data_IF_075422802225
#
_entry.id   IF_075422802225
#
_cell.length_a   1.000
_cell.length_b   1.000
_cell.length_c   1.000
_cell.angle_alpha   90.00
_cell.angle_beta   90.00
_cell.angle_gamma   90.00
#
_symmetry.space_group_name_H-M   'P 1'
#
loop_
_entity.id
_entity.type
_entity.pdbx_description
1 polymer ?
#
# COMPACT_ATOMS: atom_id res chain seq x y z
N UNK A 1 9.27 3.34 -4.36
CA UNK A 1 8.73 4.62 -4.53
C UNK A 1 7.23 4.48 -4.28
N UNK A 2 6.84 6.04 -3.58
CA UNK A 2 4.90 5.98 -3.81
C UNK A 2 4.67 6.91 -4.92
N UNK A 3 3.18 6.85 -5.45
CA UNK A 3 3.03 7.62 -6.39
C UNK A 3 1.49 8.08 -6.32
N UNK A 4 0.92 9.31 -6.56
CA UNK A 4 -0.61 9.18 -6.61
C UNK A 4 -1.29 8.31 -7.87
N UNK A 5 -2.52 7.53 -7.21
CA UNK A 5 -3.40 7.15 -8.41
C UNK A 5 -4.03 7.73 -9.59
N UNK A 6 -4.03 8.85 -9.20
CA UNK A 6 -5.21 10.06 -9.78
C UNK A 6 -4.00 10.67 -10.21
N UNK A 7 -4.51 10.51 -11.86
CA UNK A 7 -3.63 11.43 -12.59
C UNK A 7 -3.76 12.90 -12.34
N UNK A 8 -4.47 13.38 -12.04
CA UNK A 8 -4.63 15.27 -11.26
C UNK A 8 -3.72 14.91 -10.33
N UNK A 9 -2.98 14.18 -9.73
CA UNK A 9 -2.19 14.48 -8.19
C UNK A 9 -0.78 13.42 -9.09
N UNK A 10 -0.80 12.87 -9.73
CA UNK A 10 0.19 12.36 -9.89
C UNK A 10 2.21 12.49 -10.17
N UNK A 11 2.01 14.37 -10.79
CA UNK A 11 2.91 15.44 -10.16
C UNK A 11 3.50 15.88 -8.87
N UNK A 12 2.49 15.63 -7.97
CA UNK A 12 3.24 15.68 -6.67
C UNK A 12 3.33 14.68 -5.97
N UNK A 13 4.67 14.95 -5.28
CA UNK A 13 5.24 14.28 -4.38
C UNK A 13 4.41 13.56 -3.14
N UNK A 14 4.25 12.46 -3.43
CA UNK A 14 3.83 11.21 -1.20
C UNK A 14 4.58 11.69 -0.67
N UNK A 15 3.96 12.72 0.26
CA UNK A 15 4.45 13.62 1.27
C UNK A 15 3.81 13.11 2.67
N UNK A 16 4.91 12.96 4.04
CA UNK A 16 3.91 12.70 5.28
C UNK A 16 3.02 13.93 5.38
N UNK A 17 1.95 13.93 6.92
CA UNK A 17 1.72 15.01 6.98
C UNK A 17 2.83 16.11 7.87
N UNK A 18 2.56 17.49 8.30
CA UNK A 18 3.36 18.14 8.84
C UNK A 18 3.09 17.59 10.18
N UNK A 19 2.36 17.07 10.79
CA UNK A 19 2.27 16.85 12.45
C UNK A 19 2.68 15.27 12.64
N UNK A 20 2.75 14.29 11.54
CA UNK A 20 3.74 13.10 11.84
C UNK A 20 5.15 13.42 11.12
N UNK A 21 5.77 14.04 10.47
CA UNK A 21 6.80 14.92 10.36
C UNK A 21 7.88 15.43 11.30
N UNK A 22 6.74 15.91 12.53
CA UNK A 22 7.36 16.78 13.49
C UNK A 22 7.85 15.71 14.27
N UNK A 23 6.99 14.44 14.52
CA UNK A 23 6.97 13.59 15.37
C UNK A 23 8.44 12.89 15.00
N UNK A 24 9.12 12.93 13.99
CA UNK A 24 10.06 11.59 13.80
C UNK A 24 11.37 12.79 14.09
N UNK A 25 11.33 13.79 14.89
CA UNK A 25 12.69 14.76 15.39
C UNK A 25 12.71 13.96 16.08
N UNK A 26 12.21 13.22 17.22
CA UNK A 26 12.62 12.86 18.38
C UNK A 26 12.72 11.35 18.51
N UNK A 27 12.94 10.90 17.38
CA UNK A 27 13.21 9.51 17.44
C UNK A 27 14.46 9.31 16.43
N UNK A 28 15.56 10.16 17.15
CA UNK A 28 16.75 10.33 16.32
C UNK A 28 18.05 9.41 16.68
N UNK A 29 17.46 7.97 17.23
CA UNK A 29 18.68 6.99 17.66
C UNK A 29 17.49 5.61 18.08
N UNK A 30 17.56 4.81 17.28
CA UNK A 30 18.43 3.26 17.76
C UNK A 30 17.76 2.48 16.80
N UNK A 31 18.80 1.95 15.48
CA UNK A 31 19.04 0.90 14.74
C UNK A 31 19.73 1.58 13.22
N UNK A 32 20.71 1.05 13.27
CA UNK A 32 21.06 1.27 11.99
C UNK A 32 20.62 0.78 10.40
N UNK A 33 20.40 1.34 9.32
CA UNK A 33 19.54 1.54 8.21
C UNK A 33 18.99 2.21 7.46
N UNK A 34 19.92 2.84 6.53
CA UNK A 34 18.89 3.85 5.43
C UNK A 34 19.46 5.13 5.20
N UNK A 35 20.31 5.67 4.95
CA UNK A 35 20.65 7.16 4.18
C UNK A 35 19.69 7.60 3.12
N UNK A 36 19.14 8.25 3.40
CA UNK A 36 18.19 8.59 2.44
C UNK A 36 19.30 9.88 1.60
N UNK A 37 20.07 9.37 0.83
CA UNK A 37 20.30 10.37 -0.58
C UNK A 37 19.34 10.23 -1.69
N UNK A 38 18.20 11.56 -1.69
CA UNK A 38 17.70 11.61 -2.77
C UNK A 38 17.55 13.09 -3.26
N UNK A 39 18.67 13.24 -4.39
CA UNK A 39 18.59 14.26 -5.21
C UNK A 39 17.68 14.06 -6.17
N UNK A 40 16.61 14.14 -5.84
CA UNK A 40 14.79 13.93 -6.22
C UNK A 40 13.77 14.45 -6.35
N UNK A 41 12.86 14.99 -6.59
CA UNK A 41 11.39 15.18 -6.49
C UNK A 41 10.41 14.00 -6.62
N UNK A 42 10.73 12.63 -5.90
CA UNK A 42 10.29 11.50 -4.92
C UNK A 42 11.22 10.87 -3.84
N UNK A 43 10.27 10.38 -3.23
CA UNK A 43 11.29 9.68 -1.94
C UNK A 43 11.11 8.28 -2.18
N UNK A 44 12.56 7.29 -2.68
CA UNK A 44 12.28 6.42 -2.94
C UNK A 44 13.91 5.82 -1.79
N UNK A 45 13.14 4.35 -1.50
CA UNK A 45 14.44 3.89 -0.47
C UNK A 45 14.88 2.72 -1.43
N UNK A 46 16.23 2.40 -1.87
CA UNK A 46 16.73 2.09 -2.14
C UNK A 46 17.28 1.10 -1.10
N UNK A 47 17.20 -0.60 -1.76
CA UNK A 47 17.52 -1.81 -0.60
C UNK A 47 18.32 -2.70 -1.48
N UNK A 48 19.26 -2.96 -1.10
CA UNK A 48 20.41 -3.69 -1.52
C UNK A 48 20.04 -5.27 -1.35
N UNK A 49 19.24 -5.99 -2.19
CA UNK A 49 19.29 -7.54 -1.98
C UNK A 49 20.60 -8.23 -2.22
N UNK A 50 20.84 -8.65 -0.92
CA UNK A 50 21.69 -9.81 -1.25
C UNK A 50 21.48 -10.87 -1.52
N UNK A 51 22.46 -12.39 -2.05
CA UNK A 51 21.69 -13.59 -3.06
C UNK A 51 20.78 -14.22 -1.94
N UNK A 52 19.65 -14.73 -2.74
CA UNK A 52 18.99 -15.65 -1.62
C UNK A 52 18.98 -16.89 -0.81
N UNK A 53 18.58 -16.85 0.10
CA UNK A 53 19.42 -17.84 0.61
C UNK A 53 19.14 -18.96 0.51
N UNK A 54 19.96 -20.09 0.04
CA UNK A 54 19.84 -21.70 -0.03
C UNK A 54 18.41 -22.16 0.23
N UNK A 55 17.61 -22.55 -0.70
CA UNK A 55 16.47 -22.94 -0.08
C UNK A 55 14.92 -22.19 -0.45
N UNK A 56 15.39 -21.22 -0.68
CA UNK A 56 14.41 -19.70 -0.39
C UNK A 56 14.18 -19.73 -1.87
N UNK A 57 12.67 -19.61 -2.77
CA UNK A 57 12.14 -18.96 -3.72
C UNK A 57 11.75 -17.32 -3.88
N UNK A 58 11.59 -16.98 -2.99
CA UNK A 58 11.41 -15.92 -2.66
C UNK A 58 12.27 -14.47 -1.44
N UNK A 59 12.34 -13.62 -1.97
CA UNK A 59 12.51 -12.63 -1.11
C UNK A 59 12.06 -11.19 -0.74
N UNK A 60 11.74 -11.23 0.84
CA UNK A 60 10.80 -11.08 1.96
C UNK A 60 10.66 -9.73 2.16
N UNK A 61 10.22 -8.36 1.57
CA UNK A 61 11.04 -6.93 2.18
C UNK A 61 9.80 -6.22 2.80
N UNK A 62 10.40 -5.81 4.26
CA UNK A 62 9.62 -5.21 4.82
C UNK A 62 8.95 -3.65 4.51
N UNK A 63 8.21 -3.39 4.75
CA UNK A 63 7.69 -2.02 4.00
C UNK A 63 7.27 -1.09 5.49
N UNK A 64 7.41 0.18 6.33
CA UNK A 64 6.46 0.56 7.18
C UNK A 64 6.04 1.91 6.74
N UNK A 65 4.57 1.81 6.73
CA UNK A 65 4.10 3.37 6.59
C UNK A 65 3.80 3.76 7.39
N UNK A 66 4.88 5.39 7.43
CA UNK A 66 4.44 6.02 8.66
C UNK A 66 3.10 6.93 8.89
N UNK A 67 2.49 7.18 8.07
CA UNK A 67 1.30 8.25 8.00
C UNK A 67 -0.04 7.48 7.26
N UNK A 68 -1.17 7.54 7.65
CA UNK A 68 -2.52 7.07 7.36
C UNK A 68 -2.62 8.11 6.16
N UNK A 69 -3.34 7.71 5.03
CA UNK A 69 -4.17 7.92 4.08
C UNK A 69 -4.78 9.13 4.46
N UNK A 70 -6.06 8.88 5.18
CA UNK A 70 -6.95 10.06 5.80
C UNK A 70 -6.02 11.74 6.74
N UNK A 71 -4.96 11.07 6.74
CA UNK A 71 -4.34 12.28 7.54
C UNK A 71 -4.37 13.49 6.73
N UNK A 72 -4.90 15.00 7.26
CA UNK A 72 -4.83 16.14 6.45
C UNK A 72 -3.08 16.42 6.13
N UNK A 73 -2.99 17.24 4.95
CA UNK A 73 -2.01 17.96 4.71
C UNK A 73 -0.78 16.78 4.54
N UNK A 74 -1.10 15.53 4.27
CA UNK A 74 0.16 14.36 3.48
C UNK A 74 -0.79 14.16 2.20
N UNK A 75 -1.75 12.82 2.86
CA UNK A 75 -2.11 11.87 1.33
C UNK A 75 -3.49 12.53 1.27
N UNK A 76 -4.07 13.31 2.13
CA UNK A 76 -5.44 13.38 1.81
C UNK A 76 -6.47 12.54 1.45
N UNK A 77 -6.53 11.43 1.66
CA UNK A 77 -7.38 10.19 1.54
C UNK A 77 -7.80 10.16 -0.36
N UNK A 78 -6.22 10.97 -1.02
CA UNK A 78 -6.26 10.31 -2.29
C UNK A 78 -5.40 9.12 -1.95
N UNK A 79 -5.60 7.80 -3.02
CA UNK A 79 -5.32 6.89 -3.34
C UNK A 79 -3.54 6.95 -3.99
N UNK A 80 -2.93 5.65 -3.35
CA UNK A 80 -1.47 5.64 -3.80
C UNK A 80 -1.38 4.31 -4.22
N UNK A 81 -0.28 4.56 -5.33
CA UNK A 81 0.48 3.40 -5.87
C UNK A 81 2.19 3.35 -4.98
N UNK A 82 2.01 2.29 -5.11
CA UNK A 82 3.93 1.63 -4.22
C UNK A 82 4.36 1.30 -5.67
N UNK A 83 5.06 1.82 -6.28
CA UNK A 83 5.81 0.95 -7.23
C UNK A 83 7.57 0.66 -6.30
N UNK A 84 7.84 -1.02 -6.95
CA UNK A 84 8.98 -1.52 -6.86
C UNK A 84 9.85 -1.96 -7.71
N UNK A 85 10.67 -1.71 -7.36
CA UNK A 85 11.19 -1.25 -9.12
C UNK A 85 12.78 -2.16 -8.81
N UNK A 86 12.99 -3.32 -9.76
CA UNK A 86 14.03 -4.28 -9.32
C UNK A 86 15.16 -3.62 -10.38
N UNK A 87 16.25 -3.26 -10.17
CA UNK A 87 17.64 -2.39 -10.60
C UNK A 87 18.77 -3.39 -10.59
N UNK A 88 19.37 -3.63 -11.12
CA UNK A 88 20.85 -4.13 -11.49
C UNK A 88 22.22 -3.02 -10.69
N UNK A 89 22.92 -3.52 -10.43
CA UNK A 89 24.08 -2.83 -9.30
C UNK A 89 24.42 -1.38 -10.64
N UNK A 90 23.94 -1.74 -12.23
CA UNK A 90 24.80 -0.82 -12.75
C UNK A 90 23.46 0.26 -13.09
N UNK A 91 22.04 0.58 -12.35
CA UNK A 91 21.15 1.10 -12.51
C UNK A 91 19.81 0.81 -13.73
N UNK A 92 20.40 -0.77 -14.48
CA UNK A 92 19.24 -1.30 -15.26
C UNK A 92 18.44 -1.87 -14.70
N UNK A 93 16.88 -1.40 -15.18
CA UNK A 93 16.00 -1.65 -14.71
C UNK A 93 15.68 -3.07 -15.18
N UNK A 94 15.42 -4.65 -14.36
CA UNK A 94 14.76 -5.65 -14.77
C UNK A 94 13.51 -6.24 -14.47
N UNK A 95 12.87 -5.10 -13.90
CA UNK A 95 11.58 -5.14 -13.74
C UNK A 95 10.76 -4.41 -12.87
N UNK A 96 9.29 -4.17 -13.12
CA UNK A 96 8.76 -3.65 -12.29
C UNK A 96 7.38 -4.08 -11.85
N UNK A 97 6.86 -3.84 -10.36
CA UNK A 97 5.54 -4.27 -9.97
C UNK A 97 4.79 -2.49 -9.18
N UNK A 98 3.78 -2.85 -9.63
CA UNK A 98 2.72 -1.83 -8.79
C UNK A 98 1.29 -2.40 -7.79
N UNK A 99 1.69 -1.93 -6.87
CA UNK A 99 -0.19 -1.75 -6.09
C UNK A 99 -0.61 -0.89 -5.16
N UNK A 100 -1.60 -0.92 -5.28
CA UNK A 100 -1.94 0.10 -4.47
C UNK A 100 -2.60 -0.03 -3.05
N UNK A 101 -1.82 0.98 -2.08
CA UNK A 101 -1.83 1.04 -0.77
C UNK A 101 -2.46 1.50 -0.06
N UNK A 102 -3.66 1.12 0.84
CA UNK A 102 -4.29 2.18 1.71
C UNK A 102 -4.28 1.81 3.42
N UNK A 103 -3.00 2.83 3.75
CA UNK A 103 -2.96 2.66 4.66
C UNK A 103 -4.04 3.41 6.35
N UNK A 104 -5.38 2.23 6.88
CA UNK A 104 -6.06 3.17 7.88
C UNK A 104 -5.69 2.11 9.45
N UNK A 105 -6.36 2.86 9.90
CA UNK A 105 -6.86 1.86 11.62
C UNK A 105 -7.46 0.50 11.84
N UNK A 106 -8.50 0.34 10.37
CA UNK A 106 -8.68 -1.16 10.63
C UNK A 106 -8.49 -1.90 8.85
N UNK A 107 -7.82 -2.13 8.94
CA UNK A 107 -7.86 -2.73 7.07
C UNK A 107 -8.63 -3.69 7.06
N UNK A 108 -9.01 -4.78 7.78
CA UNK A 108 -9.79 -6.07 7.73
C UNK A 108 -11.31 -5.35 7.20
N UNK A 109 -11.78 -4.18 8.12
CA UNK A 109 -12.97 -3.85 7.73
C UNK A 109 -13.11 -3.00 6.59
N UNK A 110 -12.28 -1.89 6.19
CA UNK A 110 -12.52 -0.99 4.78
C UNK A 110 -12.12 -1.93 4.13
N UNK A 111 -11.13 -2.90 4.01
CA UNK A 111 -11.24 -4.30 2.97
C UNK A 111 -12.18 -4.63 2.72
N UNK A 112 -13.00 -5.23 3.44
CA UNK A 112 -14.71 -5.75 3.17
C UNK A 112 -15.18 -4.66 2.73
N UNK A 113 -15.30 -3.55 3.16
CA UNK A 113 -16.32 -2.11 2.68
C UNK A 113 -15.89 -2.01 1.13
N UNK A 114 -14.60 -1.71 1.00
CA UNK A 114 -14.53 -1.78 -0.83
C UNK A 114 -14.21 -2.78 -1.55
N UNK A 115 -14.40 -3.82 -0.84
CA UNK A 115 -14.68 -5.14 -1.63
C UNK A 115 -16.00 -5.23 -2.06
N UNK A 116 -16.73 -5.22 -1.26
CA UNK A 116 -18.62 -5.17 -1.16
C UNK A 116 -18.94 -3.61 -2.29
N UNK A 117 -18.17 -2.97 -2.13
CA UNK A 117 -18.53 -1.56 -2.50
C UNK A 117 -18.17 -1.53 -4.00
N UNK A 118 -17.10 -2.21 -4.69
CA UNK A 118 -16.62 -2.64 -6.17
C UNK A 118 -17.89 -3.99 -6.49
N UNK A 119 -18.35 -5.12 -5.51
CA UNK A 119 -19.44 -5.85 -6.08
C UNK A 119 -20.50 -5.33 -6.13
N UNK A 120 -21.40 -4.35 -5.41
CA UNK A 120 -22.88 -3.80 -5.37
C UNK A 120 -22.18 -2.59 -6.80
N UNK A 121 -21.37 -1.83 -7.00
CA UNK A 121 -21.01 -1.50 -8.13
C UNK A 121 -21.12 -2.27 -9.95
N UNK A 122 -20.30 -3.43 -9.63
CA UNK A 122 -20.62 -4.20 -10.80
C UNK A 122 -22.13 -4.78 -11.29
N UNK A 123 -22.88 -5.07 -9.84
CA UNK A 123 -24.06 -5.55 -10.14
C UNK A 123 -25.29 -4.51 -11.04
N UNK A 124 -24.55 -3.20 -10.46
CA UNK A 124 -25.31 -2.05 -11.22
C UNK A 124 -25.09 -1.69 -12.27
N UNK A 125 -24.05 -2.41 -13.25
CA UNK A 125 -23.64 -2.53 -14.56
C UNK A 125 -24.43 -3.41 -15.72
N UNK A 126 -25.23 -4.47 -14.86
CA UNK A 126 -26.24 -5.68 -15.38
C UNK A 126 -27.18 -4.86 -16.07
N UNK A 127 -27.67 -4.89 -16.55
CA UNK A 127 -29.31 -4.23 -17.32
C UNK A 127 -30.09 -5.57 -16.48
N UNK A 128 -31.06 -4.80 -15.76
CA UNK A 128 -32.05 -5.55 -14.73
C UNK A 128 -33.22 -6.32 -15.38
N UNK A 129 -33.24 -7.40 -15.03
CA UNK A 129 -34.87 -8.11 -15.25
C UNK A 129 -34.44 -8.34 -13.19
N UNK A 130 -35.84 -8.33 -12.42
CA UNK A 130 -36.18 -7.78 -11.18
C UNK A 130 -36.59 -9.59 -11.01
N UNK A 131 -36.04 -10.09 -10.01
CA UNK A 131 -36.80 -11.31 -8.94
C UNK A 131 -36.38 -10.89 -7.75
N UNK A 132 -37.55 -10.85 -7.04
CA UNK A 132 -37.90 -10.29 -5.52
C UNK A 132 -37.29 -11.34 -4.69
N UNK A 133 -36.74 -11.36 -3.69
CA UNK A 133 -37.22 -12.27 -2.41
C UNK A 133 -36.42 -11.15 -1.22
N UNK A 134 -37.24 -11.42 -0.05
CA UNK A 134 -37.17 -11.32 0.94
C UNK A 134 -36.40 -12.05 1.96
N UNK A 135 -35.54 -11.20 3.09
CA UNK A 135 -35.64 -11.84 4.37
C UNK A 135 -34.70 -12.73 4.45
N UNK A 136 -33.12 -12.28 5.51
CA UNK A 136 -33.18 -13.17 6.94
C UNK A 136 -32.05 -12.12 7.41
N UNK A 137 -32.54 -11.52 8.86
CA UNK A 137 -31.38 -11.05 9.85
C UNK A 137 -30.43 -12.19 10.64
N UNK A 138 -29.31 -12.26 10.96
CA UNK A 138 -28.99 -13.14 11.92
C UNK A 138 -27.38 -12.11 12.21
N UNK A 139 -27.02 -11.83 13.43
CA UNK A 139 -26.23 -11.71 14.10
C UNK A 139 -24.95 -12.34 14.13
N UNK A 140 -23.84 -11.49 14.53
CA UNK A 140 -22.48 -12.00 14.98
C UNK A 140 -21.81 -12.96 15.25
N UNK A 141 -20.56 -13.38 14.69
CA UNK A 141 -19.81 -14.14 15.24
C UNK A 141 -17.69 -13.98 14.81
N UNK A 142 -16.97 -13.22 15.36
CA UNK A 142 -15.61 -12.93 14.86
C UNK A 142 -14.93 -14.71 15.01
N UNK A 143 -14.03 -14.56 13.98
CA UNK A 143 -12.78 -14.88 14.46
C UNK A 143 -11.31 -14.48 13.29
N UNK A 144 -10.30 -13.89 14.02
CA UNK A 144 -9.46 -13.07 13.66
C UNK A 144 -8.28 -14.24 12.90
N UNK A 145 -8.01 -13.46 11.43
CA UNK A 145 -7.22 -14.41 10.54
C UNK A 145 -6.26 -12.95 9.86
N UNK A 146 -5.52 -13.68 10.68
CA UNK A 146 -3.74 -12.66 10.02
C UNK A 146 -3.49 -12.63 8.76
N UNK A 147 -4.17 -12.04 8.11
CA UNK A 147 -3.80 -11.84 6.47
C UNK A 147 -2.01 -11.98 6.42
N UNK A 148 -1.41 -13.41 5.76
CA UNK A 148 -0.12 -13.45 5.12
C UNK A 148 -0.70 -13.45 3.85
N UNK A 149 0.16 -12.20 2.84
CA UNK A 149 0.13 -13.10 1.87
C UNK A 149 1.72 -13.07 1.36
N UNK A 150 1.99 -13.85 1.23
CA UNK A 150 2.63 -14.76 0.53
C UNK A 150 3.14 -14.35 -0.46
N UNK A 151 3.91 -13.51 -1.59
CA UNK A 151 4.36 -13.40 -2.61
C UNK A 151 5.23 -13.92 -3.38
N UNK A 152 5.31 -15.10 -4.52
CA UNK A 152 6.14 -16.29 -4.88
C UNK A 152 6.23 -15.12 -6.04
N UNK A 153 7.82 -14.89 -6.43
CA UNK A 153 8.09 -14.32 -8.48
C UNK A 153 8.75 -15.51 -8.59
N UNK A 154 7.57 -16.01 -9.62
CA UNK A 154 8.36 -16.87 -10.76
C UNK A 154 9.25 -16.16 -12.45
#
# INVERSE_FOLDING_TARGET
>A
MAVYKRSEHMAEVVKRCPHHELKDGQQGGFGGGVGVEGKGRAAFVQLSLSALQVGMACTIILYNYMCNSSCPGGMNRRPILTILTLESAQGEVLGRRCFEVRVCACPGRDRRSEENSLKEKAKLSEPTKKGKFEGCRRRKGGTWGRSQQSLEFG
#
